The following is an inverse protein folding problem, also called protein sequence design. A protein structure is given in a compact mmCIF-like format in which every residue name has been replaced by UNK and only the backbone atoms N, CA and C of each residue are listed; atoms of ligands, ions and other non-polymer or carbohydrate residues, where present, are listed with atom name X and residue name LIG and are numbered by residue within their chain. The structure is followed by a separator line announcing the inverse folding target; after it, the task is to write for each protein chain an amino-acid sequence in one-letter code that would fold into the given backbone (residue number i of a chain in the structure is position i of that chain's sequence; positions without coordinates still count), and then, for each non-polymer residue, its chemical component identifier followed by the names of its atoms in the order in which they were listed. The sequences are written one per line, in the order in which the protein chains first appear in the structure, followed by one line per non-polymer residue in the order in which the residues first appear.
data_IF_506803699961
#
_entry.id   IF_506803699961
#
_cell.length_a   1.000
_cell.length_b   1.000
_cell.length_c   1.000
_cell.angle_alpha   90.00
_cell.angle_beta   90.00
_cell.angle_gamma   90.00
#
_symmetry.space_group_name_H-M   'P 1'
#
loop_
_entity.id
_entity.type
_entity.pdbx_description
1 polymer ?
#
# COMPACT_ATOMS: atom_id res chain seq x y z
N UNK A 1 2.03 -13.81 -11.23
CA UNK A 1 1.76 -12.82 -12.02
C UNK A 1 2.47 -11.90 -13.17
N UNK A 2 1.75 -12.02 -14.33
CA UNK A 2 2.36 -11.34 -14.90
C UNK A 2 1.49 -9.67 -15.33
N UNK A 3 2.06 -8.57 -15.35
CA UNK A 3 1.39 -7.20 -15.52
C UNK A 3 1.43 -7.00 -16.83
N UNK A 4 0.49 -7.25 -18.32
CA UNK A 4 0.54 -7.05 -19.31
C UNK A 4 0.10 -5.60 -19.97
N UNK A 5 -1.26 -4.68 -19.21
CA UNK A 5 -1.92 -4.20 -19.03
C UNK A 5 -1.65 -3.18 -17.89
N UNK A 6 -1.53 -1.91 -17.73
CA UNK A 6 -1.82 -0.89 -16.74
C UNK A 6 -2.52 0.59 -17.17
N UNK A 7 -3.35 0.84 -16.80
CA UNK A 7 -4.31 2.30 -16.88
C UNK A 7 -4.52 2.93 -15.92
N UNK A 8 -4.33 4.17 -15.89
CA UNK A 8 -4.67 4.99 -15.08
C UNK A 8 -6.69 5.07 -15.06
N UNK A 9 -7.52 5.06 -14.22
CA UNK A 9 -8.47 5.18 -14.66
C UNK A 9 -9.25 6.21 -14.14
N UNK A 10 -8.84 6.85 -12.92
CA UNK A 10 -9.68 8.19 -12.21
C UNK A 10 -8.67 8.49 -11.12
N UNK A 11 -9.07 9.57 -10.62
CA UNK A 11 -8.71 10.63 -9.43
C UNK A 11 -9.87 10.35 -8.45
N UNK A 12 -9.85 10.17 -7.46
CA UNK A 12 -11.38 10.66 -6.46
C UNK A 12 -10.76 11.66 -5.21
N UNK A 13 -11.84 12.17 -5.03
CA UNK A 13 -11.80 13.09 -4.07
C UNK A 13 -12.77 12.33 -2.69
N UNK A 14 -13.41 11.48 -3.35
CA UNK A 14 -13.97 10.63 -2.12
C UNK A 14 -14.49 9.32 -2.87
N UNK A 15 -14.48 8.31 -1.94
CA UNK A 15 -14.43 7.07 -2.35
C UNK A 15 -16.11 6.67 -2.84
N UNK A 16 -17.30 7.52 -2.46
CA UNK A 16 -18.21 7.13 -3.13
C UNK A 16 -17.92 7.37 -4.99
N UNK A 17 -16.95 8.04 -4.96
CA UNK A 17 -16.89 8.74 -6.61
C UNK A 17 -15.68 7.38 -7.21
N UNK A 18 -15.16 6.51 -6.67
CA UNK A 18 -14.15 5.45 -7.04
C UNK A 18 -15.25 4.67 -7.86
N UNK A 19 -14.04 3.91 -8.98
CA UNK A 19 -15.04 2.84 -9.69
C UNK A 19 -15.80 2.12 -9.44
N UNK A 20 -17.05 1.73 -10.02
CA UNK A 20 -18.31 0.89 -9.77
C UNK A 20 -18.26 -0.29 -10.31
N UNK A 21 -18.52 -1.28 -9.65
CA UNK A 21 -18.75 -2.58 -9.86
C UNK A 21 -17.43 -3.75 -8.87
N UNK A 22 -17.72 -5.09 -8.91
CA UNK A 22 -16.56 -5.76 -8.22
C UNK A 22 -15.39 -5.97 -8.69
N UNK A 23 -14.46 -5.48 -9.17
CA UNK A 23 -13.23 -5.73 -9.60
C UNK A 23 -12.49 -5.67 -7.93
N UNK A 24 -11.74 -6.62 -7.81
CA UNK A 24 -11.07 -6.80 -6.68
C UNK A 24 -9.69 -5.10 -6.74
N UNK A 25 -9.95 -4.54 -4.90
CA UNK A 25 -9.03 -3.50 -5.17
C UNK A 25 -7.41 -4.28 -4.11
N UNK A 26 -6.56 -3.69 -4.57
CA UNK A 26 -5.23 -3.32 -3.63
C UNK A 26 -4.88 -1.75 -3.68
N UNK A 27 -4.89 -1.31 -2.43
CA UNK A 27 -4.48 0.01 -2.21
C UNK A 27 -2.94 -0.24 -1.49
N UNK A 28 -2.61 1.61 -1.75
CA UNK A 28 -0.85 0.97 -1.34
C UNK A 28 -0.98 2.29 -0.30
N UNK A 29 -0.75 2.28 0.68
CA UNK A 29 -0.76 3.38 1.44
C UNK A 29 0.39 3.47 2.14
N UNK A 30 1.19 4.56 2.79
CA UNK A 30 2.38 5.25 3.47
C UNK A 30 2.43 6.69 3.59
N UNK A 31 3.85 6.52 4.39
CA UNK A 31 4.09 8.24 5.08
C UNK A 31 4.47 8.65 3.92
N UNK A 32 4.75 10.40 3.68
CA UNK A 32 5.11 10.83 2.83
C UNK A 32 6.49 10.64 2.64
N UNK A 33 6.98 10.54 1.08
CA UNK A 33 8.43 10.05 0.71
C UNK A 33 8.48 8.47 0.82
N UNK A 34 7.70 7.99 1.54
CA UNK A 34 8.38 6.52 1.55
C UNK A 34 9.03 5.42 0.32
N UNK A 35 8.01 5.88 -1.20
CA UNK A 35 8.76 5.40 -2.20
C UNK A 35 7.63 4.38 -2.74
N UNK A 36 5.97 5.26 -2.47
CA UNK A 36 4.85 4.14 -2.77
C UNK A 36 4.67 4.40 -4.52
N UNK A 37 4.69 5.67 -4.89
CA UNK A 37 4.74 5.75 -6.34
C UNK A 37 5.60 5.04 -6.88
N UNK A 38 7.18 5.27 -6.64
CA UNK A 38 8.10 4.03 -7.36
C UNK A 38 7.80 3.03 -7.07
N UNK A 39 7.23 2.43 -6.09
CA UNK A 39 6.62 0.86 -5.97
C UNK A 39 5.74 0.29 -6.83
N UNK A 40 5.18 1.64 -7.12
CA UNK A 40 3.27 1.71 -8.15
C UNK A 40 4.36 1.42 -9.87
N UNK A 41 5.03 2.28 -9.89
CA UNK A 41 5.94 2.09 -11.06
C UNK A 41 6.89 1.01 -11.66
N UNK A 42 7.35 0.79 -10.32
CA UNK A 42 7.95 -0.52 -10.49
C UNK A 42 7.14 -2.13 -10.77
N UNK A 43 6.10 -2.11 -9.79
CA UNK A 43 5.40 -3.61 -9.72
C UNK A 43 4.62 -3.51 -11.61
N UNK A 44 4.31 -2.04 -11.93
CA UNK A 44 3.55 -2.55 -13.37
C UNK A 44 4.45 -2.07 -14.56
N UNK A 45 5.72 -2.24 -14.42
CA UNK A 45 7.01 -1.97 -15.06
C UNK A 45 6.15 -0.36 -16.31
N UNK A 46 6.03 0.66 -15.54
CA UNK A 46 5.30 2.03 -15.92
C UNK A 46 5.97 3.04 -15.39
N UNK A 47 6.77 3.44 -15.97
CA UNK A 47 8.02 4.36 -15.11
C UNK A 47 7.00 5.48 -14.90
N UNK A 48 5.99 5.87 -15.12
CA UNK A 48 5.08 7.47 -14.93
C UNK A 48 3.35 6.61 -14.87
N UNK A 49 3.54 5.26 -14.70
CA UNK A 49 1.93 5.76 -14.09
C UNK A 49 1.89 6.24 -12.81
N UNK A 50 2.23 6.43 -11.93
CA UNK A 50 1.86 7.23 -10.85
C UNK A 50 3.15 8.32 -10.49
N UNK A 51 2.37 9.21 -10.52
CA UNK A 51 3.45 10.45 -10.48
C UNK A 51 4.68 10.65 -9.46
N UNK A 52 5.78 10.95 -9.40
CA UNK A 52 7.00 10.31 -8.43
C UNK A 52 7.36 12.02 -7.95
N UNK A 53 6.80 12.53 -6.86
CA UNK A 53 7.42 13.70 -6.65
C UNK A 53 8.39 14.31 -5.20
N UNK A 54 8.92 14.76 -5.62
CA UNK A 54 10.14 15.17 -4.12
C UNK A 54 9.34 15.90 -3.70
N UNK A 55 8.43 16.66 -3.72
CA UNK A 55 7.39 17.26 -3.01
C UNK A 55 6.52 16.99 -2.09
N UNK A 56 6.10 17.03 -0.83
CA UNK A 56 5.52 16.34 -0.12
C UNK A 56 3.80 16.74 -0.04
N UNK A 57 2.51 15.98 -0.21
CA UNK A 57 1.72 16.44 -0.16
C UNK A 57 0.99 16.46 -1.46
N UNK A 58 1.47 16.30 -2.86
CA UNK A 58 0.72 16.20 -4.52
C UNK A 58 -0.17 15.39 -4.15
N UNK A 59 -0.79 14.02 -3.50
CA UNK A 59 -1.82 13.08 -3.53
C UNK A 59 -2.88 13.26 -2.79
N UNK A 60 -3.51 13.73 -3.10
CA UNK A 60 -4.73 14.48 -1.73
C UNK A 60 -6.55 13.16 -2.46
N UNK A 61 -5.70 12.75 -3.50
CA UNK A 61 -7.22 11.70 -4.20
C UNK A 61 -6.56 10.70 -3.94
N UNK A 62 -7.39 9.90 -4.50
CA UNK A 62 -7.48 8.09 -4.64
C UNK A 62 -7.08 8.15 -5.92
N UNK A 63 -6.19 7.34 -6.56
CA UNK A 63 -5.66 7.15 -7.94
C UNK A 63 -6.40 5.61 -8.43
N UNK A 64 -6.98 5.12 -8.80
CA UNK A 64 -7.03 4.08 -9.60
C UNK A 64 -6.43 3.45 -10.85
N UNK A 65 -5.79 2.65 -10.69
CA UNK A 65 -4.87 1.90 -12.22
C UNK A 65 -5.44 0.67 -12.36
N UNK A 66 -5.84 0.36 -13.27
CA UNK A 66 -6.95 -1.04 -13.66
C UNK A 66 -5.60 -2.06 -14.27
N UNK A 67 -5.50 -3.30 -13.52
CA UNK A 67 -4.30 -3.62 -14.16
C UNK A 67 -4.60 -5.05 -14.94
N UNK A 68 -4.59 -5.51 -15.92
CA UNK A 68 -4.96 -6.85 -16.63
C UNK A 68 -6.35 -6.56 -16.76
N UNK A 69 -7.17 -5.51 -16.86
CA UNK A 69 -8.64 -5.38 -17.01
C UNK A 69 -9.16 -6.21 -15.77
N UNK A 70 -8.33 -6.74 -14.95
CA UNK A 70 -9.32 -7.77 -13.86
C UNK A 70 -8.85 -7.75 -12.59
N UNK A 71 -8.11 -6.64 -12.41
CA UNK A 71 -8.14 -5.49 -10.56
C UNK A 71 -7.94 -4.05 -10.81
N UNK A 72 -7.75 -3.69 -9.47
CA UNK A 72 -7.45 -1.95 -9.32
C UNK A 72 -5.96 -2.32 -8.57
N UNK A 73 -5.17 -1.47 -8.73
CA UNK A 73 -3.68 -0.98 -8.11
C UNK A 73 -4.49 0.36 -7.80
N UNK A 74 -4.75 0.55 -6.30
CA UNK A 74 -4.71 2.03 -5.71
C UNK A 74 -3.78 2.86 -4.83
N UNK A 75 -3.86 4.30 -5.41
CA UNK A 75 -3.04 4.77 -4.52
C UNK A 75 -3.65 5.51 -3.84
N UNK A 76 -3.23 5.60 -2.36
CA UNK A 76 -4.23 6.22 -1.32
C UNK A 76 -3.16 7.06 -1.24
N UNK A 77 -3.52 8.54 -0.73
CA UNK A 77 -3.15 9.50 0.16
C UNK A 77 -2.08 9.02 1.20
N UNK A 78 -0.96 9.75 1.26
CA UNK A 78 -0.42 9.06 2.77
C UNK A 78 -0.66 9.68 3.78
N UNK A 79 -0.39 9.25 4.99
CA UNK A 79 -0.92 9.81 6.35
C UNK A 79 0.70 10.35 6.88
N UNK A 80 0.40 10.51 7.88
CA UNK A 80 1.26 11.64 9.08
C UNK A 80 1.96 12.95 8.20
N UNK A 81 1.67 13.78 7.65
CA UNK A 81 1.83 14.85 7.04
C UNK A 81 1.97 15.76 8.12
N UNK A 82 2.78 15.84 9.16
CA UNK A 82 3.14 17.47 10.18
C UNK A 82 2.93 18.38 9.42
N UNK A 83 3.22 19.39 7.96
CA UNK A 83 3.52 20.05 7.81
C UNK A 83 2.54 20.53 6.63
N UNK A 84 1.15 20.01 7.10
CA UNK A 84 0.08 20.38 6.51
C UNK A 84 -0.98 20.83 7.51
N UNK A 85 -1.77 22.18 7.58
CA UNK A 85 -3.00 22.60 8.32
C UNK A 85 -3.37 21.42 8.69
N UNK A 86 -4.21 21.74 10.05
CA UNK A 86 -4.97 20.62 10.79
C UNK A 86 -6.28 20.13 10.10
N UNK A 87 -7.01 21.02 9.55
CA UNK A 87 -8.29 20.95 8.81
C UNK A 87 -8.17 20.10 7.72
N UNK A 88 -6.62 20.35 6.98
CA UNK A 88 -6.37 18.98 5.59
C UNK A 88 -6.07 17.85 5.85
N UNK A 89 -5.54 17.56 7.25
CA UNK A 89 -4.59 16.27 7.85
C UNK A 89 -6.12 15.90 8.38
N UNK A 90 -6.86 16.22 8.89
CA UNK A 90 -8.36 15.81 9.35
C UNK A 90 -9.65 15.25 7.80
N UNK A 91 -9.37 16.05 6.95
CA UNK A 91 -9.97 15.66 5.75
C UNK A 91 -9.14 14.28 4.94
N UNK A 92 -7.88 14.34 4.85
CA UNK A 92 -7.33 13.07 4.26
C UNK A 92 -7.33 11.77 5.14
N UNK A 93 -7.60 12.30 6.57
CA UNK A 93 -7.94 11.40 7.55
C UNK A 93 -9.22 10.30 7.58
N UNK A 94 -10.04 11.70 7.24
CA UNK A 94 -11.10 10.98 7.04
C UNK A 94 -11.45 10.05 5.68
N UNK A 95 -10.86 10.53 4.32
CA UNK A 95 -10.95 9.75 3.35
C UNK A 95 -10.40 8.98 3.34
N UNK A 96 -8.81 8.28 4.45
CA UNK A 96 -8.39 7.15 4.21
C UNK A 96 -9.37 6.08 4.95
N UNK A 97 -9.86 6.78 6.39
CA UNK A 97 -10.84 6.06 6.96
C UNK A 97 -11.91 5.23 6.17
N UNK A 98 -13.26 6.04 5.79
CA UNK A 98 -13.94 5.76 4.50
C UNK A 98 -13.73 5.22 4.12
N UNK A 99 -12.56 5.21 3.04
CA UNK A 99 -12.32 4.24 1.49
C UNK A 99 -12.01 2.73 2.65
N UNK A 100 -11.20 2.73 3.50
CA UNK A 100 -10.54 1.42 4.05
C UNK A 100 -11.55 0.67 4.86
N UNK A 101 -12.60 1.34 5.69
CA UNK A 101 -13.69 0.63 6.28
C UNK A 101 -15.16 0.37 5.21
N UNK A 102 -15.19 1.56 4.36
CA UNK A 102 -16.53 0.78 3.55
C UNK A 102 -16.51 0.47 2.57
N UNK A 103 -14.79 0.66 1.66
CA UNK A 103 -14.95 0.30 0.56
C UNK A 103 -14.97 -1.49 0.26
N UNK A 104 -16.17 -1.66 0.05
CA UNK A 104 -16.14 -3.19 -0.16
C UNK A 104 -15.33 -4.19 -1.17
N UNK A 105 -15.09 -3.22 -2.28
CA UNK A 105 -14.07 -3.68 -3.30
C UNK A 105 -12.92 -4.14 -2.50
N UNK A 106 -12.45 -2.99 -1.29
CA UNK A 106 -10.97 -2.97 -1.34
C UNK A 106 -10.67 -4.95 -0.70
N UNK A 107 -9.76 -4.83 -1.26
CA UNK A 107 -9.44 -6.64 -0.75
C UNK A 107 -8.10 -6.72 0.14
N UNK A 108 -6.99 -6.30 -0.22
CA UNK A 108 -6.09 -5.86 1.00
C UNK A 108 -5.31 -4.70 1.10
N UNK A 109 -4.98 -4.06 2.04
CA UNK A 109 -3.93 -2.63 1.99
C UNK A 109 -2.91 -3.05 2.32
N UNK A 110 -1.20 -2.40 1.13
CA UNK A 110 -0.56 -2.69 1.92
C UNK A 110 0.17 -1.29 2.30
N UNK A 111 0.67 -1.49 3.40
CA UNK A 111 1.28 -0.46 4.63
C UNK A 111 2.97 -0.04 4.08
N UNK A 112 3.37 0.64 3.46
CA UNK A 112 4.29 1.12 3.09
C UNK A 112 5.32 1.16 4.28
N UNK A 113 6.44 0.98 4.26
CA UNK A 113 7.43 1.57 5.55
C UNK A 113 8.84 1.48 4.99
N UNK A 114 9.89 2.40 5.03
CA UNK A 114 11.08 2.90 5.06
C UNK A 114 11.68 1.65 5.78
N UNK A 115 12.47 1.32 5.26
CA UNK A 115 13.29 0.04 5.71
C UNK A 115 14.45 0.20 6.11
N UNK A 116 15.11 1.91 6.17
CA UNK A 116 16.35 2.42 6.85
C UNK A 116 15.72 2.70 8.22
N UNK A 117 14.74 3.05 8.66
CA UNK A 117 13.81 3.68 9.70
C UNK A 117 13.52 2.10 10.89
N UNK A 118 13.85 2.90 12.11
CA UNK A 118 13.84 2.09 13.66
C UNK A 118 12.15 1.85 13.49
N UNK A 119 11.49 1.07 14.17
CA UNK A 119 9.96 1.28 14.52
C UNK A 119 9.32 2.80 14.69
N UNK A 120 8.28 2.96 14.22
CA UNK A 120 7.92 4.54 13.89
C UNK A 120 6.52 4.54 14.69
N UNK A 121 6.36 5.12 16.08
CA UNK A 121 5.03 5.19 16.71
C UNK A 121 3.65 5.28 15.69
N UNK A 122 3.86 6.45 14.46
CA UNK A 122 2.83 6.74 13.80
C UNK A 122 2.20 5.47 12.77
N UNK A 123 3.14 4.64 12.70
CA UNK A 123 3.13 3.53 11.89
C UNK A 123 2.46 2.14 12.60
N UNK A 124 2.94 2.15 13.37
CA UNK A 124 2.56 1.38 14.72
C UNK A 124 0.92 1.35 14.98
N UNK A 125 0.18 2.50 15.19
CA UNK A 125 -0.48 3.11 15.51
C UNK A 125 -1.45 3.24 14.46
N UNK A 126 -1.16 3.20 13.30
CA UNK A 126 -1.59 2.92 12.27
C UNK A 126 -2.47 1.65 11.89
N UNK A 127 -1.07 0.58 12.14
CA UNK A 127 -1.48 -0.66 11.54
C UNK A 127 -2.14 -1.53 13.18
N UNK A 128 -2.04 -0.71 14.24
CA UNK A 128 -2.56 -1.31 15.43
C UNK A 128 -4.42 -0.77 15.00
N UNK A 129 -4.84 0.36 14.80
CA UNK A 129 -5.62 0.61 14.41
C UNK A 129 -6.51 -0.28 12.94
N UNK A 130 -5.75 -0.52 11.97
CA UNK A 130 -6.11 -1.47 11.11
C UNK A 130 -6.32 -2.93 11.83
N UNK A 131 -5.88 -3.30 12.55
CA UNK A 131 -6.18 -4.92 13.39
C UNK A 131 -7.70 -4.79 14.24
N UNK A 132 -7.39 -3.86 14.86
CA UNK A 132 -8.68 -3.18 15.49
C UNK A 132 -10.12 -3.25 14.98
N UNK A 133 -10.13 -2.89 13.70
CA UNK A 133 -11.01 -2.57 12.52
C UNK A 133 -11.25 -3.56 11.61
N UNK A 134 -10.28 -5.04 12.05
CA UNK A 134 -10.53 -6.16 10.93
C UNK A 134 -10.21 -5.88 9.53
N UNK A 135 -9.38 -5.02 8.98
CA UNK A 135 -8.89 -4.66 7.97
C UNK A 135 -7.76 -5.35 7.32
N UNK A 136 -8.12 -6.27 6.38
CA UNK A 136 -6.82 -7.17 5.89
C UNK A 136 -5.81 -6.18 5.38
N UNK A 137 -4.34 -6.58 5.71
CA UNK A 137 -3.26 -5.68 5.43
C UNK A 137 -2.13 -6.62 5.20
N UNK A 138 -1.26 -6.14 4.30
CA UNK A 138 0.35 -6.76 4.44
C UNK A 138 1.15 -5.46 4.38
N UNK A 139 2.66 -5.23 4.67
CA UNK A 139 3.84 -4.78 4.86
C UNK A 139 4.56 -5.13 3.67
N UNK A 140 5.31 -4.13 3.44
CA UNK A 140 5.96 -3.94 2.33
C UNK A 140 7.12 -2.39 3.02
N UNK A 141 8.49 -3.38 3.18
CA UNK A 141 9.38 -2.25 3.78
C UNK A 141 10.17 -2.17 2.32
N UNK A 142 10.23 -0.68 2.09
CA UNK A 142 10.95 -0.28 0.95
C UNK A 142 12.05 0.55 0.83
N UNK A 143 12.85 0.90 -0.05
CA UNK A 143 13.90 1.06 -0.10
C UNK A 143 15.55 0.27 0.32
N UNK A 144 14.76 -1.04 0.33
CA UNK A 144 16.08 -1.94 0.66
C UNK A 144 17.07 -1.50 -0.27
N UNK A 145 17.41 -1.57 -1.08
CA UNK A 145 19.07 -0.71 -1.96
C UNK A 145 19.82 0.22 -1.17
N UNK A 146 18.96 1.10 -0.80
CA UNK A 146 19.85 2.11 0.48
C UNK A 146 20.75 2.05 1.55
N UNK A 147 21.03 0.40 2.13
CA UNK A 147 21.71 0.09 3.07
C UNK A 147 21.95 -1.62 2.99
N UNK A 148 23.38 -1.94 3.50
CA UNK A 148 23.13 -3.31 3.18
C UNK A 148 22.10 -4.40 3.29
N UNK A 149 22.26 -5.26 2.89
CA UNK A 149 21.32 -6.76 3.31
C UNK A 149 21.34 -7.32 4.78
N UNK A 150 22.47 -7.19 5.64
CA UNK A 150 22.16 -7.47 6.88
C UNK A 150 21.59 -6.12 7.40
N UNK A 151 21.71 -4.73 7.08
CA UNK A 151 21.19 -3.71 8.27
C UNK A 151 19.69 -3.75 7.56
N UNK A 152 19.10 -3.70 6.59
CA UNK A 152 17.51 -3.87 5.74
C UNK A 152 17.30 -5.21 6.82
N UNK A 153 18.01 -6.69 7.06
CA UNK A 153 17.53 -7.59 7.39
C UNK A 153 17.43 -6.90 8.96
N UNK A 154 18.17 -6.98 9.79
CA UNK A 154 18.05 -5.99 11.24
C UNK A 154 16.70 -5.35 11.78
N UNK A 155 16.54 -4.18 10.16
CA UNK A 155 15.52 -2.98 10.54
C UNK A 155 13.92 -3.88 10.90
N UNK A 156 13.80 -4.55 9.86
CA UNK A 156 13.03 -5.59 9.37
C UNK A 156 12.43 -6.31 10.32
N UNK A 157 13.98 -7.34 11.27
CA UNK A 157 13.45 -7.69 12.51
C UNK A 157 13.14 -7.28 13.69
N UNK A 158 13.78 -5.87 13.58
CA UNK A 158 13.32 -4.72 14.84
C UNK A 158 11.56 -5.00 15.03
N UNK A 159 11.28 -4.09 14.01
CA UNK A 159 9.72 -3.41 13.41
C UNK A 159 9.11 -4.93 13.56
N UNK A 160 9.36 -6.07 13.29
CA UNK A 160 8.52 -7.91 13.30
C UNK A 160 8.22 -7.88 14.80
N UNK A 161 9.40 -8.06 15.30
CA UNK A 161 9.30 -8.21 17.16
C UNK A 161 8.22 -6.93 18.04
N UNK A 162 8.86 -6.03 17.28
CA UNK A 162 7.66 -4.70 18.05
C UNK A 162 6.47 -5.28 18.08
N UNK A 163 6.11 -5.70 16.53
CA UNK A 163 4.19 -6.10 16.05
C UNK A 163 3.89 -7.35 16.79
N UNK A 164 5.08 -8.40 17.55
CA UNK A 164 4.81 -8.96 18.01
C UNK A 164 4.06 -9.00 19.68
N UNK A 165 4.54 -7.99 19.90
CA UNK A 165 4.19 -7.60 21.40
C UNK A 165 2.71 -7.38 21.31
N UNK A 166 2.24 -7.04 20.39
CA UNK A 166 0.83 -6.85 20.41
C UNK A 166 0.11 -7.62 19.42
N UNK A 167 0.35 -8.50 18.54
CA UNK A 167 -0.20 -9.48 17.58
C UNK A 167 0.23 -10.97 17.42
N UNK A 168 -0.35 -12.03 17.78
CA UNK A 168 -0.71 -12.96 17.57
C UNK A 168 0.39 -13.80 16.57
N UNK A 169 -0.55 -13.47 15.15
CA UNK A 169 0.25 -13.55 13.44
C UNK A 169 0.54 -12.64 13.61
N UNK A 170 1.64 -11.95 12.74
CA UNK A 170 2.46 -11.36 12.18
C UNK A 170 1.22 -10.94 10.55
N UNK A 171 0.93 -9.77 10.41
CA UNK A 171 0.67 -9.35 8.61
C UNK A 171 1.65 -10.26 8.00
N UNK A 172 1.31 -10.57 6.54
CA UNK A 172 2.28 -10.72 5.79
C UNK A 172 3.24 -10.26 5.64
N UNK A 173 4.32 -9.75 5.07
CA UNK A 173 5.45 -8.61 4.83
C UNK A 173 6.14 -9.06 3.81
N UNK A 174 6.97 -7.98 2.98
CA UNK A 174 7.58 -8.20 2.16
C UNK A 174 9.11 -7.55 2.03
N UNK A 175 9.89 -7.41 1.54
CA UNK A 175 11.14 -6.14 1.51
C UNK A 175 11.11 -6.07 0.07
N UNK A 176 11.73 -4.87 -0.25
CA UNK A 176 11.26 -4.11 -1.50
C UNK A 176 12.23 -3.54 -1.87
N UNK A 177 12.89 -3.04 -3.19
CA UNK A 177 13.42 -1.76 -3.83
C UNK A 177 13.11 -1.63 -5.05
N UNK A 178 12.43 -0.42 -5.38
CA UNK A 178 12.12 0.04 -6.92
C UNK A 178 13.13 0.12 -7.58
N UNK A 179 14.23 0.37 -7.39
CA UNK A 179 15.82 0.06 -8.02
C UNK A 179 16.31 -0.52 -8.87
N UNK A 180 16.78 -1.91 -8.01
CA UNK A 180 17.01 -3.61 -8.28
C UNK A 180 15.66 -4.39 -8.46
N UNK A 181 14.51 -3.69 -8.22
CA UNK A 181 13.27 -4.65 -8.67
C UNK A 181 13.22 -5.87 -7.55
N UNK A 182 13.91 -5.44 -6.62
CA UNK A 182 13.35 -6.94 -5.27
C UNK A 182 12.44 -6.87 -4.81
N UNK A 183 11.45 -7.96 -4.38
CA UNK A 183 10.67 -7.71 -4.31
C UNK A 183 9.16 -8.07 -5.07
N UNK A 184 9.48 -7.65 -5.98
CA UNK A 184 8.26 -7.75 -7.16
C UNK A 184 7.85 -8.59 -7.63
N UNK A 185 8.09 -9.84 -7.78
CA UNK A 185 7.90 -11.22 -8.06
C UNK A 185 6.96 -11.58 -6.91
N UNK A 186 7.42 -11.55 -5.73
CA UNK A 186 6.83 -12.40 -4.58
C UNK A 186 5.59 -11.29 -3.75
N UNK A 187 5.28 -9.77 -4.27
CA UNK A 187 4.03 -8.86 -3.74
C UNK A 187 3.37 -9.36 -4.95
N UNK A 188 3.48 -9.39 -6.65
CA UNK A 188 2.28 -9.72 -7.60
C UNK A 188 2.23 -11.25 -7.29
N UNK A 189 2.78 -12.31 -6.89
CA UNK A 189 2.54 -13.39 -6.59
C UNK A 189 1.69 -13.69 -5.13
N UNK A 190 1.23 -12.93 -4.20
CA UNK A 190 0.19 -12.30 -3.07
C UNK A 190 -0.63 -11.79 -3.53
N UNK A 191 -0.77 -10.72 -4.40
CA UNK A 191 -1.69 -10.59 -5.43
C UNK A 191 -2.68 -11.94 -6.33
N UNK A 192 -2.12 -12.41 -6.53
CA UNK A 192 -2.44 -13.23 -7.81
C UNK A 192 -2.85 -14.41 -6.67
N UNK A 193 -2.28 -14.91 -5.86
CA UNK A 193 -2.86 -16.02 -5.21
C UNK A 193 -4.09 -15.29 -4.08
N UNK A 194 -4.40 -14.57 -3.80
CA UNK A 194 -5.84 -14.00 -3.42
C UNK A 194 -6.60 -13.95 -4.57
N UNK A 195 -5.97 -13.12 -5.86
CA UNK A 195 -7.33 -13.49 -7.04
C UNK A 195 -7.75 -14.65 -7.24
N UNK A 196 -6.95 -15.38 -7.07
CA UNK A 196 -7.11 -16.73 -7.61
C UNK A 196 -8.28 -17.44 -6.10
N UNK A 197 -8.16 -17.01 -4.86
CA UNK A 197 -9.25 -17.47 -4.09
C UNK A 197 -10.65 -16.63 -4.38
N UNK A 198 -10.68 -15.90 -4.64
CA UNK A 198 -12.11 -14.97 -5.29
C UNK A 198 -12.45 -15.28 -6.07
N UNK A 199 -11.73 -16.11 -7.24
CA UNK A 199 -12.34 -16.71 -8.50
C UNK A 199 -12.82 -18.24 -8.07
N UNK A 200 -12.03 -18.75 -7.21
CA UNK A 200 -12.62 -20.11 -6.80
C UNK A 200 -13.87 -20.17 -6.01
N UNK A 201 -14.16 -19.09 -5.43
CA UNK A 201 -15.35 -19.06 -4.61
C UNK A 201 -16.66 -18.29 -5.05
N UNK A 202 -16.20 -17.23 -6.04
CA UNK A 202 -17.47 -16.90 -7.17
C UNK A 202 -17.80 -18.26 -8.13
N UNK A 203 -17.40 -19.42 -8.37
CA UNK A 203 -17.30 -20.36 -9.31
C UNK A 203 -18.01 -21.11 -8.76
N UNK A 204 -18.38 -21.50 -7.48
CA UNK A 204 -19.19 -22.06 -6.54
C UNK A 204 -20.79 -21.92 -6.32
#
# INVERSE_FOLDING_TARGET
MEITSAEFKISSSRADMCPQGNLPEYAFIGRSNVGKSSLINMLTKRPKLAMTSSTPGKTLLINHFLINKEWYLVDLPGYGYAQRGKKMMEKIQKLIEYYVLEREQMTCLFVLLDSRLEPQKIDLEFMEWLGENGVPFAIIFTKADKQSVAKTRSNVNCYLNKLKEQWEELPPHFVSSSENKTGRKEILDYIDSINQSIRNTESM
#
